data_IF_958648081266
#
_entry.id   IF_958648081266
#
_cell.length_a   1.000
_cell.length_b   1.000
_cell.length_c   1.000
_cell.angle_alpha   90.00
_cell.angle_beta   90.00
_cell.angle_gamma   90.00
#
_symmetry.space_group_name_H-M   'P 1'
#
loop_
_entity.id
_entity.type
_entity.pdbx_description
1 polymer ?
#
# COMPACT_ATOMS: atom_id res chain seq x y z
N UNK A 1 47.50 1.41 2.90
CA UNK A 1 46.45 1.00 3.53
C UNK A 1 45.63 2.52 3.07
N UNK A 2 45.15 2.39 2.12
CA UNK A 2 44.70 3.68 1.39
C UNK A 2 43.59 3.31 -0.18
N UNK A 3 43.12 2.62 0.37
CA UNK A 3 42.02 1.90 -0.76
C UNK A 3 40.45 2.51 0.02
N UNK A 4 40.72 3.45 1.25
CA UNK A 4 39.39 4.03 2.10
C UNK A 4 38.58 5.28 1.89
N UNK A 5 40.00 5.92 0.69
CA UNK A 5 38.97 7.39 0.41
C UNK A 5 39.28 7.33 -1.15
N UNK A 6 38.21 6.47 -1.77
CA UNK A 6 38.28 7.33 -3.40
C UNK A 6 36.35 7.66 -3.45
N UNK A 7 36.19 8.58 -3.35
CA UNK A 7 34.58 8.72 -3.38
C UNK A 7 33.82 7.90 -4.62
N UNK A 8 32.89 7.53 -3.78
CA UNK A 8 32.32 6.44 -4.93
C UNK A 8 31.87 6.94 -6.30
N UNK A 9 32.30 5.98 -7.22
CA UNK A 9 32.63 6.91 -8.93
C UNK A 9 31.18 7.04 -9.16
N UNK A 10 31.10 8.45 -9.37
CA UNK A 10 29.75 9.05 -10.01
C UNK A 10 28.69 8.47 -10.72
N UNK A 11 28.00 8.45 -10.01
CA UNK A 11 26.70 7.79 -10.85
C UNK A 11 26.55 8.08 -12.35
N UNK A 12 26.27 6.99 -13.58
CA UNK A 12 26.17 7.95 -14.65
C UNK A 12 24.82 8.62 -14.57
N UNK A 13 25.18 10.10 -15.32
CA UNK A 13 24.13 11.11 -15.10
C UNK A 13 23.01 11.30 -16.12
N UNK A 14 22.18 9.81 -15.83
CA UNK A 14 21.13 9.49 -16.00
C UNK A 14 19.82 9.66 -14.86
N UNK A 15 20.14 10.69 -13.80
CA UNK A 15 19.10 11.41 -12.73
C UNK A 15 17.73 10.33 -13.18
N UNK A 16 17.29 9.79 -11.96
CA UNK A 16 15.65 9.55 -12.24
C UNK A 16 14.96 10.84 -12.02
N UNK A 17 14.29 11.33 -12.88
CA UNK A 17 13.66 12.99 -12.37
C UNK A 17 13.22 12.56 -11.38
N UNK A 18 12.87 13.43 -10.21
CA UNK A 18 12.53 13.01 -8.73
C UNK A 18 11.12 14.07 -9.08
N UNK A 19 10.28 13.69 -10.16
CA UNK A 19 8.78 14.44 -10.07
C UNK A 19 7.80 14.13 -9.01
N UNK A 20 8.14 13.12 -7.76
CA UNK A 20 7.11 13.06 -6.89
C UNK A 20 7.59 14.09 -5.87
N UNK A 21 7.01 15.26 -5.72
CA UNK A 21 6.93 15.70 -4.11
C UNK A 21 6.33 14.91 -2.96
N UNK A 22 6.95 15.41 -2.10
CA UNK A 22 6.96 14.84 -0.57
C UNK A 22 5.81 14.67 -0.30
N UNK A 23 4.84 15.41 -0.76
CA UNK A 23 3.58 15.44 -0.27
C UNK A 23 2.47 13.97 -1.25
N UNK A 24 3.10 14.04 -2.44
CA UNK A 24 2.85 12.60 -2.85
C UNK A 24 2.95 11.37 -2.83
N UNK A 25 4.31 11.69 -1.95
CA UNK A 25 4.85 10.41 -1.16
C UNK A 25 4.03 10.21 -0.53
N UNK A 26 3.58 11.22 0.69
CA UNK A 26 2.97 10.58 1.99
C UNK A 26 1.41 10.39 1.66
N UNK A 27 0.54 11.25 0.80
CA UNK A 27 -0.22 10.53 0.08
C UNK A 27 -0.96 9.28 -0.39
N UNK A 28 0.70 8.84 -1.38
CA UNK A 28 0.40 7.63 -1.78
C UNK A 28 0.52 6.48 -0.69
N UNK A 29 1.48 6.75 -0.30
CA UNK A 29 1.80 5.82 1.34
C UNK A 29 0.32 5.63 2.13
N UNK A 30 -0.35 6.31 2.87
CA UNK A 30 -1.41 6.68 3.20
C UNK A 30 -2.65 6.65 2.38
N UNK A 31 -2.60 6.55 1.06
CA UNK A 31 -3.71 5.66 0.39
C UNK A 31 -3.37 4.23 -0.19
N UNK A 32 -1.99 3.53 -0.13
CA UNK A 32 -2.06 2.39 0.00
C UNK A 32 -2.05 1.73 1.40
N UNK A 33 -2.03 2.33 2.22
CA UNK A 33 -2.37 1.94 3.75
C UNK A 33 -3.85 1.73 3.62
N UNK A 34 -4.44 2.98 3.25
CA UNK A 34 -6.01 2.87 3.62
C UNK A 34 -6.55 2.63 2.49
N UNK A 35 -7.00 0.91 2.09
CA UNK A 35 -7.39 0.35 1.36
C UNK A 35 -8.34 -0.02 1.49
N UNK A 36 -9.20 -0.96 0.42
CA UNK A 36 -9.94 -2.06 -0.02
C UNK A 36 -10.25 -3.12 1.72
N UNK A 37 -8.91 -3.49 2.41
CA UNK A 37 -8.52 -4.09 3.62
C UNK A 37 -9.76 -3.37 4.45
N UNK A 38 -9.79 -2.04 4.53
CA UNK A 38 -10.06 -1.22 5.79
C UNK A 38 -11.60 -1.09 5.35
N UNK A 39 -12.05 -0.97 4.25
CA UNK A 39 -13.36 -0.59 4.07
C UNK A 39 -14.47 -2.16 3.64
N UNK A 40 -14.08 -3.43 3.04
CA UNK A 40 -14.56 -4.54 2.67
C UNK A 40 -13.53 -5.50 3.87
N UNK A 41 -12.58 -5.59 3.59
CA UNK A 41 -11.90 -6.86 4.17
C UNK A 41 -11.97 -6.60 6.27
N UNK A 42 -12.55 -5.01 6.89
CA UNK A 42 -12.95 -5.27 8.16
C UNK A 42 -14.43 -6.06 8.58
N UNK A 43 -15.50 -6.17 7.60
CA UNK A 43 -16.94 -6.50 7.76
C UNK A 43 -16.70 -8.20 8.41
N UNK A 44 -15.71 -8.72 7.86
CA UNK A 44 -15.75 -10.08 8.21
C UNK A 44 -15.61 -10.65 9.43
N UNK A 45 -14.07 -9.46 10.10
CA UNK A 45 -13.64 -10.28 11.01
C UNK A 45 -14.98 -9.49 12.43
N UNK A 46 -15.27 -8.65 12.03
CA UNK A 46 -16.23 -7.57 12.74
C UNK A 46 -17.31 -8.59 12.95
N UNK A 47 -18.29 -9.21 12.27
CA UNK A 47 -18.91 -9.41 12.26
C UNK A 47 -18.89 -11.45 12.73
N UNK A 48 -17.85 -11.89 12.92
CA UNK A 48 -17.15 -13.16 13.26
C UNK A 48 -16.28 -13.82 14.74
N UNK A 49 -15.98 -12.04 14.90
CA UNK A 49 -15.02 -12.10 16.53
C UNK A 49 -15.54 -11.13 16.83
N UNK A 50 -16.04 -10.30 16.85
CA UNK A 50 -17.28 -8.96 17.78
C UNK A 50 -15.90 -7.91 17.16
N UNK A 51 -16.01 -6.85 17.94
CA UNK A 51 -15.83 -5.67 18.14
C UNK A 51 -14.51 -5.36 18.84
N UNK A 52 -14.65 -6.23 19.87
CA UNK A 52 -13.14 -6.64 20.88
C UNK A 52 -11.99 -7.42 20.31
N UNK A 53 -12.21 -8.05 19.58
CA UNK A 53 -11.59 -9.48 19.29
C UNK A 53 -10.81 -8.86 17.82
N UNK A 54 -11.76 -8.03 17.06
CA UNK A 54 -11.10 -7.31 15.78
C UNK A 54 -10.17 -6.21 15.82
N UNK A 55 -10.16 -5.44 17.46
CA UNK A 55 -9.87 -4.41 17.71
C UNK A 55 -7.73 -4.83 18.52
N UNK A 56 -8.15 -6.17 18.81
CA UNK A 56 -6.67 -6.90 19.36
C UNK A 56 -5.95 -7.63 18.65
N UNK A 57 -6.89 -8.50 17.47
CA UNK A 57 -6.01 -8.46 16.00
C UNK A 57 -5.48 -7.84 15.19
N UNK A 58 -6.10 -6.60 14.86
CA UNK A 58 -5.52 -5.31 14.37
C UNK A 58 -4.42 -4.69 15.29
N UNK A 59 -4.23 -4.56 16.20
CA UNK A 59 -3.54 -4.30 17.65
C UNK A 59 -2.28 -4.73 17.61
N UNK A 60 -2.02 -6.47 17.74
CA UNK A 60 -1.44 -7.64 17.49
C UNK A 60 -0.20 -7.17 16.19
N UNK A 61 -1.27 -7.28 15.13
CA UNK A 61 -0.41 -7.43 13.95
C UNK A 61 -0.06 -6.03 13.63
N UNK A 62 -0.40 -4.96 14.07
CA UNK A 62 -0.20 -3.41 13.53
C UNK A 62 0.98 -3.32 14.34
N UNK A 63 1.31 -3.95 15.36
CA UNK A 63 2.50 -3.70 16.64
C UNK A 63 3.71 -4.53 15.40
N UNK A 64 3.43 -5.46 15.24
CA UNK A 64 4.40 -6.66 14.55
C UNK A 64 4.72 -5.62 13.38
N UNK A 65 3.83 -4.98 12.51
CA UNK A 65 3.88 -4.53 11.64
C UNK A 65 5.32 -3.40 11.39
N UNK A 66 4.72 -2.65 12.81
CA UNK A 66 5.53 -1.52 13.33
C UNK A 66 6.71 -1.52 13.64
N UNK A 67 7.07 -2.99 14.63
CA UNK A 67 8.22 -3.22 14.82
C UNK A 67 8.84 -3.63 13.32
N UNK A 68 8.48 -4.28 12.76
CA UNK A 68 9.65 -4.60 11.15
C UNK A 68 10.04 -3.09 10.44
N UNK A 69 8.69 -2.03 10.38
CA UNK A 69 9.15 -0.98 9.45
C UNK A 69 10.10 -0.39 10.45
N UNK A 70 10.19 -0.38 11.99
CA UNK A 70 11.38 0.70 12.50
C UNK A 70 12.49 -0.06 12.29
N UNK A 71 12.78 -1.47 12.20
CA UNK A 71 14.16 -1.79 11.90
C UNK A 71 14.47 -1.80 10.43
N UNK A 72 13.62 -2.09 8.98
CA UNK A 72 13.66 -1.41 7.94
C UNK A 72 13.73 0.03 7.56
N UNK A 73 13.17 1.15 8.31
CA UNK A 73 14.04 2.60 8.45
C UNK A 73 15.32 2.63 9.25
N UNK A 74 15.92 1.90 10.37
CA UNK A 74 16.94 2.25 10.57
C UNK A 74 17.88 1.85 9.43
N UNK A 75 17.81 0.64 8.75
CA UNK A 75 18.04 -0.01 7.59
C UNK A 75 18.67 0.46 6.48
N UNK A 76 17.58 1.34 5.82
CA UNK A 76 17.63 2.30 4.90
C UNK A 76 18.41 3.88 5.24
N UNK A 77 17.88 4.27 6.62
CA UNK A 77 18.74 5.32 6.81
C UNK A 77 20.33 5.03 7.06
N UNK A 78 21.08 3.88 7.00
CA UNK A 78 22.35 3.55 7.67
C UNK A 78 23.09 3.11 6.07
N UNK A 79 22.20 2.26 5.36
CA UNK A 79 22.64 1.77 4.15
C UNK A 79 21.48 2.62 2.78
N UNK A 80 22.16 3.70 2.59
CA UNK A 80 21.26 4.44 1.85
C UNK A 80 21.10 4.07 0.36
N UNK A 81 20.51 2.64 -0.24
CA UNK A 81 20.98 2.86 -1.57
C UNK A 81 19.77 2.66 -2.28
N UNK A 82 19.23 2.51 -3.42
CA UNK A 82 18.21 3.11 -4.26
C UNK A 82 17.49 1.43 -4.77
N UNK A 83 17.91 0.59 -3.75
CA UNK A 83 17.36 -0.88 -3.85
C UNK A 83 16.50 -1.21 -3.07
N UNK A 84 15.78 -2.14 -3.26
CA UNK A 84 14.42 -2.75 -2.77
C UNK A 84 15.16 -3.31 -1.45
N UNK A 85 13.80 -4.01 -0.75
CA UNK A 85 14.54 -4.67 0.51
C UNK A 85 14.97 -5.68 0.67
N UNK A 86 15.27 -6.36 -0.66
CA UNK A 86 15.35 -7.53 -0.95
C UNK A 86 17.64 -7.09 -1.07
N UNK A 87 17.74 -6.17 -1.81
CA UNK A 87 19.07 -5.70 -1.52
C UNK A 87 19.99 -5.88 0.17
N UNK A 88 19.00 -5.44 0.97
CA UNK A 88 19.29 -6.01 2.29
C UNK A 88 19.65 -7.29 2.80
N UNK A 89 18.61 -8.41 2.05
CA UNK A 89 19.01 -9.48 2.38
C UNK A 89 19.93 -10.47 1.84
N UNK A 90 20.39 -9.68 0.68
CA UNK A 90 21.83 -9.96 -0.31
C UNK A 90 22.95 -9.29 0.91
N UNK A 91 22.74 -8.27 1.41
CA UNK A 91 24.31 -7.88 2.66
C UNK A 91 24.70 -9.03 3.49
N UNK A 92 23.33 -8.99 3.86
CA UNK A 92 23.36 -9.47 5.57
C UNK A 92 22.99 -11.41 5.79
N UNK A 93 22.32 -11.91 4.56
CA UNK A 93 22.27 -13.24 4.86
C UNK A 93 23.40 -13.98 3.88
N UNK A 94 23.79 -15.32 4.28
CA UNK A 94 24.84 -15.76 4.09
C UNK A 94 24.72 -16.82 2.22
N UNK A 95 23.57 -16.62 2.20
CA UNK A 95 23.58 -17.40 0.97
C UNK A 95 22.59 -16.63 0.01
N UNK A 96 22.89 -16.56 -0.99
CA UNK A 96 21.97 -15.51 -2.02
C UNK A 96 20.85 -16.00 -2.65
N UNK A 97 20.15 -17.04 -2.26
CA UNK A 97 18.82 -17.62 -2.50
C UNK A 97 18.38 -16.93 -1.55
N UNK A 98 18.35 -16.41 -0.68
CA UNK A 98 17.60 -15.83 0.76
C UNK A 98 17.07 -14.58 0.04
N UNK A 99 17.77 -13.82 -0.72
CA UNK A 99 17.54 -12.43 -1.46
C UNK A 99 16.33 -12.89 -2.38
N UNK A 100 16.92 -13.84 -3.61
CA UNK A 100 15.91 -14.06 -4.38
C UNK A 100 14.29 -14.87 -3.80
N UNK A 101 14.38 -15.54 -2.70
CA UNK A 101 13.18 -15.93 -2.53
C UNK A 101 12.56 -14.48 -2.21
N UNK A 102 13.03 -13.72 -1.28
CA UNK A 102 12.47 -12.49 -0.96
C UNK A 102 11.43 -11.60 -1.96
N UNK A 103 12.50 -11.54 -2.88
CA UNK A 103 12.51 -10.44 -3.86
C UNK A 103 10.72 -11.37 -5.07
N UNK A 104 10.79 -12.61 -4.88
CA UNK A 104 9.81 -13.06 -5.79
C UNK A 104 8.73 -13.27 -4.38
N UNK A 105 8.24 -13.53 -3.20
CA UNK A 105 7.94 -13.19 -2.42
C UNK A 105 7.28 -11.43 -2.45
N UNK A 106 7.71 -10.49 -2.52
CA UNK A 106 7.80 -9.33 -2.45
C UNK A 106 6.97 -9.38 -3.88
N UNK A 107 7.04 -9.67 -4.72
CA UNK A 107 6.39 -9.45 -5.93
C UNK A 107 5.24 -10.28 -6.02
N UNK A 108 4.81 -11.40 -5.21
CA UNK A 108 3.40 -12.37 -5.65
C UNK A 108 2.65 -11.39 -4.56
N UNK A 109 3.49 -11.05 -3.21
CA UNK A 109 2.60 -9.80 -2.13
C UNK A 109 1.69 -9.14 -3.14
N UNK A 110 2.19 -8.22 -4.17
CA UNK A 110 1.98 -6.99 -4.76
C UNK A 110 0.67 -8.33 -5.80
N UNK A 111 1.22 -8.88 -6.41
CA UNK A 111 0.30 -9.27 -7.65
C UNK A 111 -1.00 -9.93 -6.50
N UNK A 112 -0.90 -10.40 -6.24
CA UNK A 112 -2.41 -11.08 -4.84
C UNK A 112 -3.08 -9.48 -3.80
N UNK A 113 -2.29 -8.93 -4.04
CA UNK A 113 -2.70 -7.28 -3.24
C UNK A 113 -3.56 -6.77 -4.59
N UNK A 114 -3.17 -6.47 -5.57
CA UNK A 114 -3.59 -6.18 -6.76
C UNK A 114 -4.59 -6.85 -7.28
N UNK A 115 -4.90 -8.40 -6.81
CA UNK A 115 -6.06 -9.17 -7.77
C UNK A 115 -6.96 -9.00 -6.21
N UNK A 116 -6.76 -8.78 -5.50
CA UNK A 116 -7.97 -8.60 -3.83
C UNK A 116 -8.88 -7.18 -4.50
N UNK A 117 -7.46 -6.01 -4.97
CA UNK A 117 -8.02 -4.79 -4.65
C UNK A 117 -9.00 -4.94 -6.10
N UNK A 118 -8.80 -5.44 -7.19
CA UNK A 118 -9.63 -5.61 -8.49
C UNK A 118 -10.77 -6.13 -8.20
N UNK A 119 -10.67 -7.74 -7.25
CA UNK A 119 -11.60 -8.53 -7.26
C UNK A 119 -12.81 -7.74 -6.09
N UNK A 120 -12.75 -7.00 -5.35
CA UNK A 120 -13.04 -6.08 -4.54
C UNK A 120 -13.98 -4.99 -5.63
N UNK A 121 -13.57 -4.01 -6.22
CA UNK A 121 -13.80 -2.87 -7.25
C UNK A 121 -14.97 -3.84 -7.95
N UNK A 122 -14.49 -5.03 -8.91
CA UNK A 122 -15.35 -5.95 -9.80
C UNK A 122 -16.71 -6.03 -8.96
N UNK A 123 -16.62 -6.60 -7.56
CA UNK A 123 -17.99 -6.73 -6.93
C UNK A 123 -18.29 -5.60 -6.79
N UNK A 124 -18.29 -4.43 -6.24
CA UNK A 124 -18.81 -3.03 -5.92
C UNK A 124 -19.19 -2.73 -7.33
N UNK A 125 -18.45 -3.10 -8.50
CA UNK A 125 -19.47 -2.45 -9.74
C UNK A 125 -20.24 -3.16 -10.22
N UNK A 126 -20.58 -4.78 -9.80
CA UNK A 126 -21.51 -5.87 -9.99
C UNK A 126 -22.80 -5.11 -9.23
N UNK A 127 -22.45 -4.90 -8.48
CA UNK A 127 -23.99 -4.23 -7.66
C UNK A 127 -25.10 -3.18 -8.27
N UNK A 128 -24.14 -2.91 -9.23
CA UNK A 128 -24.45 -1.56 -10.22
C UNK A 128 -25.17 -1.68 -11.25
N UNK A 129 -24.55 -2.90 -11.64
CA UNK A 129 -24.52 -3.47 -13.27
C UNK A 129 -24.76 -4.82 -13.57
N UNK A 130 -25.97 -5.87 -12.63
CA UNK A 130 -25.84 -7.04 -12.26
C UNK A 130 -25.48 -7.91 -13.60
N UNK A 131 -26.17 -7.34 -14.49
CA UNK A 131 -25.86 -8.16 -15.87
C UNK A 131 -24.68 -8.16 -16.66
N UNK A 132 -23.63 -7.51 -15.91
CA UNK A 132 -22.18 -7.75 -16.32
C UNK A 132 -21.13 -8.85 -15.14
N UNK A 133 -20.74 -9.51 -15.54
CA UNK A 133 -20.01 -10.75 -14.27
C UNK A 133 -18.86 -9.69 -14.37
N UNK A 134 -18.40 -10.69 -12.76
CA UNK A 134 -17.45 -9.50 -11.76
C UNK A 134 -15.79 -9.27 -12.88
N UNK A 135 -15.79 -10.71 -13.51
CA UNK A 135 -14.29 -11.01 -13.85
C UNK A 135 -14.32 -10.02 -14.86
N UNK A 136 -15.29 -9.42 -16.24
CA UNK A 136 -15.62 -8.42 -16.72
C UNK A 136 -14.96 -7.32 -16.57
N UNK A 137 -15.33 -6.87 -15.15
CA UNK A 137 -14.95 -5.36 -14.44
C UNK A 137 -13.40 -5.34 -14.07
N UNK A 138 -12.88 -7.06 -13.37
CA UNK A 138 -11.60 -6.96 -12.74
C UNK A 138 -10.34 -6.42 -14.46
N UNK A 139 -11.36 -7.20 -15.44
CA UNK A 139 -10.20 -7.22 -16.54
C UNK A 139 -10.21 -5.67 -17.63
N UNK A 140 -11.06 -5.18 -17.30
CA UNK A 140 -11.30 -3.62 -17.70
C UNK A 140 -11.12 -2.66 -17.27
N UNK A 141 -11.07 -3.07 -15.34
CA UNK A 141 -9.91 -1.57 -14.71
C UNK A 141 -8.83 -2.30 -14.83
N UNK A 142 -8.22 -3.14 -14.70
CA UNK A 142 -6.71 -3.83 -15.19
C UNK A 142 -6.49 -3.48 -16.40
N UNK A 143 -6.95 -3.21 -17.10
CA UNK A 143 -6.82 -2.72 -18.84
C UNK A 143 -6.92 -1.52 -18.75
N UNK A 144 -7.61 -0.50 -17.96
CA UNK A 144 -7.39 1.09 -18.00
C UNK A 144 -6.21 1.23 -17.02
N UNK A 145 -5.86 0.56 -15.67
CA UNK A 145 -4.92 0.81 -15.00
C UNK A 145 -3.39 1.01 -15.92
N UNK A 146 -2.90 -0.51 -16.25
CA UNK A 146 -2.06 -0.74 -17.20
C UNK A 146 -2.10 0.31 -18.40
N UNK A 147 -3.11 0.45 -18.83
CA UNK A 147 -2.85 1.42 -20.15
C UNK A 147 -2.37 3.19 -19.54
N UNK A 148 -2.88 3.51 -18.41
CA UNK A 148 -2.39 4.87 -17.47
C UNK A 148 -1.35 4.64 -17.28
N UNK A 149 -0.49 3.71 -16.86
CA UNK A 149 0.76 3.02 -16.28
C UNK A 149 2.07 3.54 -17.07
N UNK A 150 1.26 2.89 -18.35
CA UNK A 150 2.03 2.72 -19.57
C UNK A 150 1.87 4.79 -20.27
N UNK A 151 1.34 4.94 -19.96
CA UNK A 151 1.46 6.64 -20.67
C UNK A 151 2.27 7.21 -19.99
N UNK A 152 1.95 7.60 -18.58
CA UNK A 152 2.59 8.01 -17.60
C UNK A 152 2.73 8.35 -16.40
N UNK A 153 4.10 7.15 -16.15
CA UNK A 153 4.03 7.78 -14.01
C UNK A 153 3.52 8.76 -13.33
N UNK A 154 4.22 9.79 -14.06
CA UNK A 154 3.81 10.78 -13.16
C UNK A 154 2.23 10.90 -12.73
N UNK A 155 1.15 10.79 -14.60
CA UNK A 155 -0.25 10.67 -14.12
C UNK A 155 -0.56 9.89 -13.12
N UNK A 156 -0.16 8.42 -12.90
CA UNK A 156 -0.42 7.56 -12.07
C UNK A 156 -0.35 8.73 -10.77
N UNK A 157 0.49 8.85 -10.01
CA UNK A 157 0.73 9.64 -8.99
C UNK A 157 -0.32 10.73 -8.51
N UNK A 158 -0.37 11.45 -9.43
CA UNK A 158 -1.18 12.79 -9.04
C UNK A 158 -2.73 12.34 -9.34
N UNK A 159 -3.21 11.15 -9.99
CA UNK A 159 -4.55 9.73 -10.07
C UNK A 159 -4.49 9.66 -8.32
N UNK A 160 -3.58 8.61 -8.31
CA UNK A 160 -3.21 8.10 -6.47
C UNK A 160 -3.52 9.27 -5.44
N UNK A 161 -2.69 10.41 -5.45
CA UNK A 161 -2.80 11.08 -4.74
C UNK A 161 -4.60 11.74 -4.86
N UNK A 162 -5.30 11.69 -5.61
CA UNK A 162 -6.61 12.63 -5.41
C UNK A 162 -7.48 11.30 -5.13
N UNK A 163 -6.86 9.91 -5.32
CA UNK A 163 -8.63 9.02 -4.91
C UNK A 163 -7.44 8.64 -3.13
N UNK A 164 -6.80 8.83 -2.98
CA UNK A 164 -6.23 8.92 -1.30
C UNK A 164 -6.68 9.96 -0.86
N UNK A 165 -7.16 11.27 -1.01
CA UNK A 165 -7.58 12.25 -0.18
C UNK A 165 -9.00 12.17 -0.16
N UNK A 166 -9.73 11.25 -1.67
CA UNK A 166 -11.59 11.03 -1.27
C UNK A 166 -11.52 9.98 0.14
N UNK A 167 -10.84 8.71 -0.30
CA UNK A 167 -10.31 7.96 1.14
C UNK A 167 -10.44 8.76 2.24
N UNK A 168 -9.64 9.39 2.41
CA UNK A 168 -8.93 9.94 3.89
C UNK A 168 -10.82 10.62 4.73
N UNK A 169 -11.41 11.54 3.30
CA UNK A 169 -12.56 11.97 3.69
C UNK A 169 -13.50 11.26 3.83
N UNK A 170 -13.72 10.37 3.00
CA UNK A 170 -14.77 8.91 3.69
C UNK A 170 -14.32 8.60 4.95
N UNK A 171 -13.86 8.30 5.57
CA UNK A 171 -13.42 8.01 7.10
C UNK A 171 -13.73 8.81 7.73
N UNK A 172 -13.27 10.46 7.50
CA UNK A 172 -13.91 11.56 8.58
C UNK A 172 -15.23 11.91 8.25
N UNK A 173 -16.33 11.49 7.32
CA UNK A 173 -17.36 11.38 6.94
C UNK A 173 -18.20 10.51 8.06
N UNK A 174 -17.69 9.11 7.69
CA UNK A 174 -18.10 8.51 8.34
C UNK A 174 -17.93 8.36 9.84
N UNK A 175 -17.11 8.75 10.39
CA UNK A 175 -17.07 9.09 11.78
C UNK A 175 -17.79 10.34 12.63
N UNK A 176 -17.67 11.56 11.24
CA UNK A 176 -18.48 12.51 12.20
C UNK A 176 -20.11 12.11 11.98
N UNK A 177 -20.65 10.74 11.08
CA UNK A 177 -21.78 10.72 10.86
C UNK A 177 -21.83 9.86 12.17
N UNK A 178 -21.36 8.62 12.33
CA UNK A 178 -21.52 7.95 13.69
C UNK A 178 -21.44 8.83 15.26
N UNK A 179 -20.65 9.82 15.34
CA UNK A 179 -20.62 10.59 16.55
C UNK A 179 -22.03 11.18 16.40
N UNK A 180 -22.52 11.86 15.19
CA UNK A 180 -23.50 12.68 15.30
C UNK A 180 -24.76 11.51 15.72
N UNK A 181 -25.07 10.23 15.43
CA UNK A 181 -25.86 9.38 15.61
C UNK A 181 -25.76 9.25 17.22
N UNK A 182 -24.88 9.05 17.68
CA UNK A 182 -24.43 9.00 19.06
C UNK A 182 -24.96 9.74 20.14
N UNK A 183 -24.72 10.47 20.00
CA UNK A 183 -25.24 12.42 20.12
C UNK A 183 -26.76 11.97 20.58
N UNK A 184 -27.35 11.97 19.48
CA UNK A 184 -28.85 11.72 19.36
C UNK A 184 -29.41 10.57 19.74
N UNK A 185 -29.14 9.70 20.08
CA UNK A 185 -29.19 8.12 20.57
C UNK A 185 -29.27 8.51 22.07
N UNK A 186 -27.99 9.22 22.62
CA UNK A 186 -27.65 9.20 23.86
C UNK A 186 -27.26 10.56 24.58
N UNK A 187 -28.31 11.26 23.70
CA UNK A 187 -28.32 12.74 24.95
C UNK A 187 -28.87 12.62 26.26
N UNK A 188 -28.05 13.63 26.60
CA UNK A 188 -28.15 13.87 28.52
C UNK A 188 -28.72 13.37 29.05
#
# INVERSE_FOLDING_TARGET
MDTLQQPPPAEPEGGLRRNLKKRHLLMMLLGGTIGTGLFIGIAEPLSSVGPAGTLLAYLFAGTIMLATMMCLGELSCAFPHSGSFQHYALMFMPSPCWSYTIGWLYWFSWVFSLAADLTAAGFIAHQFFPAVPVYMFCLAILLILTAINLTSAKSFGECEYWLSAIKVFAIGAVYLRGRGHDLLANGP
#
